data_IF_776236830226
#
_entry.id   IF_776236830226
#
_cell.length_a   1.000
_cell.length_b   1.000
_cell.length_c   1.000
_cell.angle_alpha   90.00
_cell.angle_beta   90.00
_cell.angle_gamma   90.00
#
_symmetry.space_group_name_H-M   'P 1'
#
loop_
_entity.id
_entity.type
_entity.pdbx_description
1 polymer ?
#
# COMPACT_ATOMS: atom_id res chain seq x y z
N UNK A 1 14.33 -2.41 10.99
CA UNK A 1 14.84 -2.68 12.48
C UNK A 1 13.12 -2.69 13.38
N UNK A 2 12.78 -1.85 13.28
CA UNK A 2 11.46 -1.67 13.71
C UNK A 2 11.76 0.06 13.12
N UNK A 3 9.98 0.36 12.51
CA UNK A 3 9.82 1.59 11.87
C UNK A 3 10.29 2.21 10.64
N UNK A 4 11.19 0.84 10.33
CA UNK A 4 12.06 1.42 8.42
C UNK A 4 11.04 1.01 7.96
N UNK A 5 11.16 2.38 6.80
CA UNK A 5 10.15 2.63 5.81
C UNK A 5 11.07 2.51 4.87
N UNK A 6 10.01 2.13 3.57
CA UNK A 6 10.67 1.92 2.46
C UNK A 6 9.39 2.06 1.04
N UNK A 7 9.44 3.76 0.41
CA UNK A 7 8.52 3.74 -1.17
C UNK A 7 8.89 2.20 -1.78
N UNK A 8 8.07 1.30 -1.97
CA UNK A 8 7.66 0.52 -3.59
C UNK A 8 6.95 0.51 -4.21
N UNK A 9 7.44 0.34 -5.73
CA UNK A 9 6.40 0.43 -6.68
C UNK A 9 5.80 -1.06 -6.83
N UNK A 10 4.97 -1.50 -6.55
CA UNK A 10 4.28 -2.65 -6.87
C UNK A 10 3.75 -2.66 -8.34
N UNK A 11 4.10 -3.47 -9.30
CA UNK A 11 3.56 -3.70 -11.05
C UNK A 11 2.45 -4.34 -10.43
N UNK A 12 1.53 -3.60 -11.10
CA UNK A 12 0.08 -3.85 -11.36
C UNK A 12 -0.44 -3.65 -12.30
N UNK A 13 -1.87 -3.05 -12.59
CA UNK A 13 -3.11 -2.42 -13.64
C UNK A 13 -3.09 -0.83 -13.06
N UNK A 14 -3.39 -0.13 -14.65
CA UNK A 14 -3.81 1.08 -14.24
C UNK A 14 -5.10 1.44 -12.82
N UNK A 15 -6.20 0.80 -13.30
CA UNK A 15 -7.07 0.68 -12.31
C UNK A 15 -7.84 -0.92 -11.95
N UNK A 16 -7.59 -0.93 -10.89
CA UNK A 16 -8.01 -2.35 -9.88
C UNK A 16 -8.93 -2.52 -8.60
N UNK A 17 -9.51 -3.72 -8.55
CA UNK A 17 -10.44 -3.19 -7.47
C UNK A 17 -9.67 -4.87 -6.26
N UNK A 18 -8.72 -4.28 -5.18
CA UNK A 18 -8.09 -4.69 -4.37
C UNK A 18 -8.96 -6.17 -3.47
N UNK A 19 -8.64 -7.10 -3.47
CA UNK A 19 -9.18 -7.98 -2.42
C UNK A 19 -8.31 -8.49 -1.04
N UNK A 20 -7.14 -8.69 -1.50
CA UNK A 20 -6.21 -8.86 -0.44
C UNK A 20 -4.81 -8.56 -0.45
N UNK A 21 -4.04 -8.00 0.66
CA UNK A 21 -2.73 -7.31 0.99
C UNK A 21 -2.33 -8.58 1.62
N UNK A 22 -1.43 -9.62 1.58
CA UNK A 22 -0.27 -10.60 2.47
C UNK A 22 1.11 -9.90 2.45
N UNK A 23 1.15 -9.88 3.65
CA UNK A 23 2.67 -9.35 4.35
C UNK A 23 3.75 -11.08 5.10
N UNK A 24 4.91 -10.78 4.63
CA UNK A 24 5.95 -12.58 5.04
C UNK A 24 6.37 -11.88 6.94
N UNK A 25 5.50 -10.51 6.97
CA UNK A 25 6.10 -10.36 8.38
C UNK A 25 5.23 -9.29 8.78
N UNK A 26 5.17 -9.00 10.46
CA UNK A 26 4.66 -7.63 10.72
C UNK A 26 5.40 -6.33 9.83
N UNK A 27 4.10 -5.20 9.25
CA UNK A 27 4.21 -4.14 9.07
C UNK A 27 3.26 -3.38 8.42
N UNK A 28 3.14 -2.06 8.28
CA UNK A 28 2.43 -0.69 7.89
C UNK A 28 2.26 -1.18 6.30
N UNK A 29 1.11 -1.47 5.39
CA UNK A 29 1.66 -1.53 3.88
C UNK A 29 0.57 -0.31 3.88
N UNK A 30 0.80 1.01 2.67
CA UNK A 30 -0.48 1.89 2.31
C UNK A 30 0.20 2.25 1.40
N UNK A 31 -0.98 2.02 0.45
CA UNK A 31 -1.44 1.90 -1.13
C UNK A 31 -1.94 3.71 -1.35
N UNK A 32 -1.09 4.35 -2.66
CA UNK A 32 -1.75 5.30 -2.99
C UNK A 32 -2.26 5.29 -4.04
N UNK A 33 -2.77 6.70 -4.67
CA UNK A 33 -3.00 6.94 -6.18
C UNK A 33 -1.83 7.44 -7.04
N UNK A 34 -0.85 7.92 -6.44
CA UNK A 34 0.32 8.16 -6.73
C UNK A 34 1.41 8.96 -5.77
N UNK A 35 2.79 8.67 -6.49
CA UNK A 35 4.03 9.13 -5.53
C UNK A 35 4.19 10.84 -4.92
N UNK A 36 3.25 11.57 -5.22
CA UNK A 36 3.03 12.54 -4.99
C UNK A 36 2.29 12.93 -3.75
N UNK A 37 1.27 12.22 -3.70
CA UNK A 37 0.44 11.66 -2.50
C UNK A 37 0.80 10.68 -1.34
N UNK A 38 1.50 9.55 -2.01
CA UNK A 38 2.67 9.02 -0.87
C UNK A 38 3.12 9.40 0.09
N UNK A 39 4.17 10.72 -0.90
CA UNK A 39 5.19 11.43 -0.26
C UNK A 39 4.37 12.52 0.36
N UNK A 40 3.37 12.96 0.35
CA UNK A 40 2.71 14.42 1.23
C UNK A 40 1.87 13.37 2.44
N UNK A 41 1.84 11.58 2.54
CA UNK A 41 1.14 10.96 3.60
C UNK A 41 2.48 10.51 4.65
N UNK A 42 3.82 10.91 4.21
CA UNK A 42 5.11 10.65 4.76
C UNK A 42 4.85 10.89 6.50
N UNK A 43 4.60 11.04 6.63
CA UNK A 43 4.83 11.96 8.30
C UNK A 43 3.55 11.52 9.31
N UNK A 44 2.57 10.90 8.53
CA UNK A 44 0.65 10.26 9.14
C UNK A 44 1.12 9.10 9.69
N UNK A 45 0.99 9.40 11.06
CA UNK A 45 1.15 8.41 12.77
C UNK A 45 0.21 7.16 11.99
N UNK A 46 0.52 5.63 12.67
CA UNK A 46 -0.82 4.79 12.35
C UNK A 46 -1.55 5.10 13.23
N UNK A 47 -2.79 4.69 12.71
CA UNK A 47 -4.25 4.64 12.82
C UNK A 47 -4.75 6.19 13.07
N UNK A 48 -4.14 7.01 12.78
CA UNK A 48 -4.39 8.32 12.74
C UNK A 48 -5.49 8.51 10.56
N UNK A 49 -6.59 9.12 10.88
CA UNK A 49 -7.26 9.19 9.64
C UNK A 49 -6.65 9.84 8.81
N UNK A 50 -6.61 9.72 7.57
CA UNK A 50 -5.57 10.46 6.09
C UNK A 50 -6.88 11.81 6.10
N UNK A 51 -6.01 12.98 5.87
CA UNK A 51 -6.34 13.99 5.46
C UNK A 51 -7.21 13.86 4.49
N UNK A 52 -8.59 14.61 4.20
CA UNK A 52 -9.21 14.73 2.97
C UNK A 52 -8.26 15.01 1.82
N UNK A 53 -8.59 14.10 0.77
CA UNK A 53 -7.61 13.93 -0.50
C UNK A 53 -6.49 13.46 -0.43
N UNK A 54 -6.17 12.70 0.28
CA UNK A 54 -4.36 12.01 0.76
C UNK A 54 -4.35 11.16 -0.32
N UNK A 55 -5.17 10.69 -1.29
CA UNK A 55 -4.76 9.37 -2.08
C UNK A 55 -4.71 8.60 -1.74
N UNK A 56 -5.10 8.25 -0.56
CA UNK A 56 -4.72 6.52 0.20
C UNK A 56 -5.92 5.82 -0.68
N UNK A 57 -5.84 4.50 -0.86
CA UNK A 57 -6.53 3.66 -1.37
C UNK A 57 -6.55 2.77 -0.44
N UNK A 58 -5.83 2.33 0.22
CA UNK A 58 -5.98 1.53 1.23
C UNK A 58 -4.81 1.25 2.34
N UNK A 59 -4.62 1.38 3.37
CA UNK A 59 -4.22 0.52 4.65
C UNK A 59 -3.78 -0.57 5.56
N UNK A 60 -3.55 -1.20 5.61
CA UNK A 60 -2.83 -2.04 6.10
C UNK A 60 -1.87 -2.60 7.47
N UNK A 61 -2.60 -2.88 8.75
CA UNK A 61 -1.05 -3.33 9.54
C UNK A 61 -1.41 -4.88 9.99
N UNK A 62 -0.04 -5.45 10.16
CA UNK A 62 0.07 -6.48 10.52
C UNK A 62 0.92 -6.90 12.04
N UNK A 63 0.89 -8.08 12.72
CA UNK A 63 1.42 -8.36 13.56
C UNK A 63 2.28 -9.53 13.67
N UNK A 64 2.38 -9.90 12.33
CA UNK A 64 3.04 -10.94 11.79
C UNK A 64 2.81 -11.47 10.29
N UNK A 65 3.36 -12.62 9.59
CA UNK A 65 3.34 -12.88 8.12
C UNK A 65 1.26 -12.95 8.55
N UNK A 66 1.27 -12.38 7.13
CA UNK A 66 -0.69 -12.73 7.38
C UNK A 66 -1.07 -12.13 5.88
N UNK A 67 -2.18 -12.50 5.42
CA UNK A 67 -3.12 -12.12 4.19
C UNK A 67 -4.68 -11.26 5.40
N UNK A 68 -4.22 -10.47 4.82
CA UNK A 68 -5.47 -9.06 5.16
C UNK A 68 -6.91 -9.07 3.96
N UNK A 69 -8.17 -9.55 4.64
CA UNK A 69 -8.94 -9.45 3.55
C UNK A 69 -9.86 -7.66 3.23
N UNK A 70 -9.90 -7.44 1.77
CA UNK A 70 -10.56 -6.16 1.73
C UNK A 70 -12.00 -6.22 1.14
N UNK A 71 -12.69 -5.78 2.65
CA UNK A 71 -14.30 -6.24 2.00
C UNK A 71 -15.15 -4.97 2.67
N UNK A 72 -16.13 -4.15 1.29
CA UNK A 72 -15.92 -4.63 0.16
C UNK A 72 -14.85 -4.41 0.06
N UNK A 73 -14.18 -4.82 -1.52
CA UNK A 73 -12.84 -4.80 -2.42
C UNK A 73 -12.70 -3.29 -2.69
N UNK A 74 -11.60 -2.81 -2.85
CA UNK A 74 -11.14 -1.71 -2.51
C UNK A 74 -11.04 -1.14 -4.16
N UNK A 75 -11.27 0.17 -4.51
CA UNK A 75 -10.94 0.53 -5.87
C UNK A 75 -9.10 0.96 -5.94
N UNK A 76 -8.59 0.97 -6.64
CA UNK A 76 -7.45 1.46 -6.83
C UNK A 76 -7.20 1.93 -8.34
N UNK A 77 -6.52 3.01 -8.86
CA UNK A 77 -6.17 3.20 -9.39
C UNK A 77 -4.65 4.13 -9.86
N UNK A 78 -4.07 4.44 -10.75
CA UNK A 78 -3.08 5.25 -10.99
C UNK A 78 -3.19 6.70 -11.43
N UNK A 79 -2.97 7.49 -10.88
CA UNK A 79 -3.13 9.30 -11.21
C UNK A 79 -1.83 10.04 -11.34
N UNK A 80 -0.92 9.39 -11.74
CA UNK A 80 0.89 9.23 -12.20
C UNK A 80 0.37 10.36 -13.93
N UNK A 81 1.18 11.11 -14.28
CA UNK A 81 1.44 11.93 -15.52
C UNK A 81 2.68 11.68 -15.96
N UNK A 82 2.22 10.68 -16.89
CA UNK A 82 1.75 9.70 -17.40
C UNK A 82 1.36 8.95 -17.19
N UNK A 83 -0.15 8.02 -16.73
CA UNK A 83 -0.69 6.86 -16.23
C UNK A 83 0.53 5.60 -16.50
N UNK A 84 0.48 4.97 -15.31
CA UNK A 84 1.52 4.12 -15.33
C UNK A 84 0.70 2.54 -14.70
N UNK A 85 1.50 1.63 -14.55
CA UNK A 85 0.92 0.48 -13.58
C UNK A 85 1.89 0.02 -12.87
N UNK A 86 2.29 1.03 -12.19
CA UNK A 86 2.58 0.82 -10.84
C UNK A 86 2.02 1.71 -9.61
N UNK A 87 1.36 0.56 -8.78
CA UNK A 87 1.24 1.04 -7.09
C UNK A 87 2.09 1.59 -6.75
N UNK A 88 2.38 2.95 -6.22
CA UNK A 88 2.91 3.51 -5.28
C UNK A 88 2.78 2.90 -3.88
N UNK A 89 3.47 2.59 -3.11
CA UNK A 89 2.93 1.65 -1.67
C UNK A 89 4.44 2.29 -0.79
N UNK A 90 3.80 2.51 0.43
CA UNK A 90 4.83 2.52 1.13
C UNK A 90 4.76 1.45 2.48
N UNK A 91 6.00 1.19 2.72
CA UNK A 91 6.23 -0.58 3.83
C UNK A 91 6.67 0.32 4.99
N UNK A 92 6.23 0.10 6.06
CA UNK A 92 6.81 0.39 7.09
C UNK A 92 6.77 -0.89 8.11
N UNK A 93 8.80 -1.72 8.21
CA UNK A 93 8.25 -2.61 8.87
C UNK A 93 8.71 -2.55 10.10
N UNK A 94 7.40 -3.62 10.71
CA UNK A 94 7.10 -3.84 12.35
C UNK A 94 7.65 -5.08 13.07
N UNK A 95 8.70 -5.84 12.12
CA UNK A 95 9.31 -6.93 12.73
C UNK A 95 10.31 -7.06 13.50
N UNK A 96 10.91 -5.84 14.27
CA UNK A 96 12.03 -5.96 14.67
C UNK A 96 13.32 -6.18 13.82
N UNK A 97 13.07 -6.78 12.65
CA UNK A 97 14.43 -7.07 11.82
C UNK A 97 14.97 -6.33 11.01
N UNK A 98 15.60 -6.45 10.60
CA UNK A 98 16.60 -5.76 9.38
C UNK A 98 15.73 -6.27 8.01
N UNK A 99 15.53 -6.96 7.76
CA UNK A 99 15.01 -7.79 6.59
C UNK A 99 14.16 -6.96 5.99
N UNK A 100 13.96 -6.82 4.80
CA UNK A 100 12.93 -6.69 3.40
C UNK A 100 11.71 -7.06 3.58
N UNK A 101 10.27 -6.71 3.70
CA UNK A 101 9.53 -7.04 4.01
C UNK A 101 9.09 -7.38 2.74
N UNK A 102 8.24 -8.24 2.21
CA UNK A 102 7.12 -8.95 1.20
C UNK A 102 6.18 -8.62 1.21
N UNK A 103 5.11 -8.23 0.26
CA UNK A 103 4.18 -7.57 0.12
C UNK A 103 3.70 -8.46 -1.25
N UNK A 104 2.61 -9.03 -1.40
CA UNK A 104 1.71 -9.32 -2.52
C UNK A 104 0.31 -8.98 -2.09
N UNK A 105 0.03 -8.63 -3.74
CA UNK A 105 -1.83 -8.08 -3.69
C UNK A 105 -2.14 -8.87 -4.49
N UNK A 106 -3.35 -9.51 -4.43
CA UNK A 106 -4.57 -9.98 -4.94
C UNK A 106 -5.39 -9.07 -5.44
N UNK A 107 -4.80 -8.70 -6.69
CA UNK A 107 -6.20 -7.43 -7.32
C UNK A 107 -6.44 -8.49 -8.82
N UNK A 108 -7.79 -7.21 -9.05
CA UNK A 108 -8.35 -7.94 -10.33
C UNK A 108 -8.51 -6.60 -11.11
N UNK A 109 -7.73 -6.44 -12.45
CA UNK A 109 -7.82 -5.55 -13.62
C UNK A 109 -8.76 -5.10 -14.21
N UNK A 110 -9.80 -3.79 -13.85
CA UNK A 110 -10.95 -2.92 -14.22
C UNK A 110 -10.54 -2.53 -15.31
N UNK A 111 -9.67 -2.00 -16.26
CA UNK A 111 -9.30 -1.32 -17.65
C UNK A 111 -8.82 -2.32 -18.42
N UNK A 112 -9.53 -2.04 -19.81
CA UNK A 112 -8.89 -3.53 -20.76
C UNK A 112 -7.64 -2.33 -21.50
#
# INVERSE_FOLDING_TARGET
ADAAEADLDITGFKSYALLTITTDRAARVRLYVSDATRTADASRAEGVDPTSDAGLIAEVITTGAETVIISPGAYGFNLESPVTTAISTRITNKSGSTSTVQVDLNILQLEA
#
